data_IF_401799275733
#
_entry.id   IF_401799275733
#
_cell.length_a   1.000
_cell.length_b   1.000
_cell.length_c   1.000
_cell.angle_alpha   90.00
_cell.angle_beta   90.00
_cell.angle_gamma   90.00
#
_symmetry.space_group_name_H-M   'P 1'
#
loop_
_entity.id
_entity.type
_entity.pdbx_description
1 polymer ?
#
# COMPACT_ATOMS: atom_id res chain seq x y z
N UNK A 1 -16.27 10.14 9.50
CA UNK A 1 -15.61 9.66 10.94
C UNK A 1 -14.56 8.78 10.92
N UNK A 2 -13.48 8.51 11.86
CA UNK A 2 -12.32 7.84 11.95
C UNK A 2 -11.88 7.52 13.28
N UNK A 3 -10.49 6.64 12.82
CA UNK A 3 -9.47 6.88 14.18
C UNK A 3 -8.14 6.17 13.32
N UNK A 4 -7.35 7.49 13.88
CA UNK A 4 -5.63 6.80 13.67
C UNK A 4 -4.98 6.84 14.77
N UNK A 5 -4.15 5.94 14.64
CA UNK A 5 -3.16 5.17 15.54
C UNK A 5 -1.76 5.01 15.02
N UNK A 6 -0.77 5.62 15.48
CA UNK A 6 0.67 5.79 15.11
C UNK A 6 1.18 5.48 16.24
N UNK A 7 2.31 4.35 16.18
CA UNK A 7 3.57 4.15 16.93
C UNK A 7 4.25 3.83 16.45
N UNK A 8 5.66 4.12 17.04
CA UNK A 8 7.58 4.10 17.16
C UNK A 8 7.71 3.35 18.04
N UNK A 9 8.55 2.33 18.05
CA UNK A 9 8.72 1.93 19.27
C UNK A 9 10.44 1.75 19.39
N UNK A 10 11.14 2.09 20.04
CA UNK A 10 13.00 2.10 19.88
C UNK A 10 13.06 0.72 20.55
N UNK A 11 13.30 -0.44 19.96
CA UNK A 11 13.43 -1.88 20.97
C UNK A 11 15.11 -2.15 21.78
N UNK A 12 15.45 -1.60 20.60
CA UNK A 12 17.22 -1.52 20.84
C UNK A 12 17.97 0.01 20.41
N UNK A 13 18.74 0.36 20.35
CA UNK A 13 19.80 1.08 20.12
C UNK A 13 19.94 1.19 18.40
N UNK A 14 19.78 -0.26 17.87
CA UNK A 14 19.78 -0.52 16.41
C UNK A 14 18.69 -0.96 15.71
N UNK A 15 17.91 -1.09 16.75
CA UNK A 15 16.45 -1.36 16.48
C UNK A 15 14.97 -0.73 16.26
N UNK A 16 14.47 -0.80 15.57
CA UNK A 16 12.56 0.07 15.70
C UNK A 16 11.86 -0.76 14.83
N UNK A 17 10.73 -0.46 15.58
CA UNK A 17 9.51 -1.04 14.96
C UNK A 17 8.40 0.30 15.30
N UNK A 18 8.07 0.36 13.82
CA UNK A 18 6.42 1.20 13.38
C UNK A 18 4.80 0.56 13.11
N UNK A 19 4.25 0.81 13.42
CA UNK A 19 2.69 0.25 13.74
C UNK A 19 1.92 1.11 13.04
N UNK A 20 1.05 1.82 11.93
CA UNK A 20 0.00 2.50 12.02
C UNK A 20 -1.05 1.46 11.44
N UNK A 21 -2.07 2.60 11.87
CA UNK A 21 -3.52 2.04 11.86
C UNK A 21 -4.41 2.99 11.51
N UNK A 22 -5.21 3.07 10.65
CA UNK A 22 -6.37 3.64 10.01
C UNK A 22 -7.64 3.07 10.23
N UNK A 23 -8.60 3.78 10.57
CA UNK A 23 -9.71 2.99 10.51
C UNK A 23 -10.64 4.24 9.95
N UNK A 24 -11.36 4.26 9.23
CA UNK A 24 -12.32 5.23 8.43
C UNK A 24 -13.95 4.80 8.35
N UNK A 25 -14.68 5.22 8.38
CA UNK A 25 -16.41 5.19 8.02
C UNK A 25 -16.63 6.53 7.15
N UNK A 26 -16.56 6.53 5.78
CA UNK A 26 -16.34 7.78 4.99
C UNK A 26 -18.17 7.14 4.51
N UNK A 27 -18.69 8.41 4.68
CA UNK A 27 -20.22 8.29 3.90
C UNK A 27 -20.54 9.53 3.68
N UNK A 28 -21.62 9.80 2.49
CA UNK A 28 -21.86 11.13 2.29
C UNK A 28 -22.81 11.13 3.67
N UNK A 29 -23.16 12.59 4.12
CA UNK A 29 -24.42 13.15 4.50
C UNK A 29 -25.79 13.59 3.93
N UNK A 30 -25.75 13.70 2.59
CA UNK A 30 -26.87 14.15 2.25
C UNK A 30 -27.99 12.54 1.66
N UNK A 31 -29.03 12.88 1.92
CA UNK A 31 -29.53 11.41 1.21
C UNK A 31 -29.49 10.94 -0.03
N UNK A 32 -29.10 10.13 -0.33
CA UNK A 32 -29.10 9.57 -2.12
C UNK A 32 -29.92 8.14 -2.02
N UNK A 33 -31.18 8.17 -2.32
CA UNK A 33 -31.54 6.69 -3.34
C UNK A 33 -30.86 5.64 -3.60
N UNK A 34 -29.84 6.02 -4.04
CA UNK A 34 -28.66 4.93 -4.44
C UNK A 34 -27.55 4.27 -3.99
N UNK A 35 -27.44 5.39 -2.42
CA UNK A 35 -26.50 5.17 -1.38
C UNK A 35 -26.04 6.13 -0.96
N UNK A 36 -24.99 5.47 -0.09
CA UNK A 36 -24.29 6.78 0.80
C UNK A 36 -22.70 6.42 1.19
N UNK A 37 -22.39 5.40 0.47
CA UNK A 37 -21.02 5.06 0.80
C UNK A 37 -19.95 5.70 -0.29
N UNK A 38 -19.05 6.45 0.26
CA UNK A 38 -18.02 7.35 -0.66
C UNK A 38 -17.31 5.95 -1.21
N UNK A 39 -17.42 6.08 -2.71
CA UNK A 39 -16.19 5.23 -3.75
C UNK A 39 -14.82 5.42 -3.54
N UNK A 40 -14.40 4.23 -3.51
CA UNK A 40 -12.43 4.35 -3.51
C UNK A 40 -12.33 4.51 -1.98
N UNK A 41 -13.15 4.61 -0.73
CA UNK A 41 -12.65 5.38 0.68
C UNK A 41 -12.59 4.18 1.57
N UNK A 42 -11.16 3.58 1.65
CA UNK A 42 -11.11 2.65 2.67
C UNK A 42 -11.02 2.40 4.21
N UNK A 43 -11.63 1.21 4.61
CA UNK A 43 -12.46 1.22 5.82
C UNK A 43 -11.07 1.49 6.20
N UNK A 44 -10.59 0.58 5.96
CA UNK A 44 -9.18 -0.14 6.81
C UNK A 44 -7.97 0.25 6.22
N UNK A 45 -6.40 0.95 7.04
CA UNK A 45 -5.46 0.90 6.17
C UNK A 45 -4.51 0.61 8.07
N UNK A 46 -3.39 -0.17 7.09
CA UNK A 46 -2.86 -0.73 7.97
C UNK A 46 -1.18 -0.56 7.81
N UNK A 47 -0.09 0.02 8.27
CA UNK A 47 1.45 -0.28 7.97
C UNK A 47 1.98 -1.00 8.92
N UNK A 48 3.51 -1.35 9.03
CA UNK A 48 4.07 -1.70 10.12
C UNK A 48 5.66 -2.11 9.24
N UNK A 49 7.02 -2.23 10.38
CA UNK A 49 7.66 -2.03 9.88
C UNK A 49 8.71 -2.64 11.15
N UNK A 50 9.50 -3.61 10.33
CA UNK A 50 11.38 -3.47 12.03
C UNK A 50 12.43 -2.93 10.65
N UNK A 51 12.65 -1.69 11.07
CA UNK A 51 14.15 -1.30 10.77
C UNK A 51 15.53 -1.89 12.01
N UNK A 52 16.39 -2.21 11.60
CA UNK A 52 17.95 -2.30 12.38
C UNK A 52 18.77 -1.22 11.29
N UNK A 53 19.98 -1.80 12.16
CA UNK A 53 21.20 -0.91 11.10
C UNK A 53 21.83 0.26 12.68
N UNK A 54 22.91 0.48 11.98
CA UNK A 54 23.91 1.20 13.11
C UNK A 54 24.32 2.74 12.05
N UNK A 55 25.24 3.33 12.14
CA UNK A 55 26.18 4.23 11.54
C UNK A 55 26.83 3.86 10.83
N UNK A 56 27.54 2.56 10.96
CA UNK A 56 28.43 2.22 9.95
C UNK A 56 27.85 0.48 9.88
N UNK A 57 27.82 -0.98 8.92
CA UNK A 57 27.48 -2.26 8.63
C UNK A 57 26.28 -2.09 8.21
N UNK A 58 25.98 -3.33 8.39
CA UNK A 58 24.88 -3.80 7.89
C UNK A 58 23.14 -3.40 8.52
N UNK A 59 22.39 -2.70 7.44
CA UNK A 59 21.35 -2.22 7.98
C UNK A 59 20.25 -2.76 7.37
N UNK A 60 18.68 -2.35 7.55
CA UNK A 60 17.93 -2.79 7.01
C UNK A 60 16.65 -3.27 7.23
N UNK A 61 15.32 -3.43 6.33
CA UNK A 61 13.88 -3.02 7.15
C UNK A 61 12.87 -4.17 6.00
N UNK A 62 12.31 -4.37 7.36
CA UNK A 62 11.23 -5.08 6.30
C UNK A 62 9.82 -4.73 7.04
N UNK A 63 9.05 -3.82 5.69
CA UNK A 63 7.86 -3.41 5.57
C UNK A 63 6.60 -4.24 5.04
N UNK A 64 5.82 -4.02 5.95
CA UNK A 64 3.92 -4.45 5.48
C UNK A 64 3.36 -3.50 5.38
N UNK A 65 2.59 -2.91 4.62
CA UNK A 65 1.42 -2.47 3.95
C UNK A 65 -0.08 -3.30 3.54
N UNK A 66 -0.92 -3.05 4.39
CA UNK A 66 -2.31 -3.55 3.70
C UNK A 66 -3.31 -2.81 3.80
N UNK A 67 -4.44 -2.41 2.80
CA UNK A 67 -5.10 -2.02 2.51
C UNK A 67 -6.71 -2.49 2.27
N UNK A 68 -7.59 -2.57 2.88
CA UNK A 68 -8.76 -3.13 3.22
C UNK A 68 -10.33 -3.03 2.10
N UNK A 69 -10.63 -3.71 1.66
CA UNK A 69 -11.43 -3.82 1.16
C UNK A 69 -12.19 -2.80 0.94
N UNK A 70 -12.61 -1.41 -0.24
CA UNK A 70 -13.70 -0.73 -0.35
C UNK A 70 -14.55 -0.32 -1.01
N UNK A 71 -15.41 0.50 -1.14
CA UNK A 71 -17.08 0.53 -1.69
C UNK A 71 -16.45 1.10 -3.27
N UNK A 72 -16.93 0.38 -4.27
CA UNK A 72 -16.61 0.82 -5.53
C UNK A 72 -18.07 1.98 -5.89
N UNK A 73 -18.69 1.74 -5.33
CA UNK A 73 -19.91 2.16 -6.11
C UNK A 73 -21.01 2.77 -4.62
N UNK A 74 -22.30 3.62 -4.57
CA UNK A 74 -22.45 4.36 -3.81
C UNK A 74 -23.24 3.40 -2.67
N UNK A 75 -23.91 1.79 -2.90
CA UNK A 75 -24.60 1.39 -2.01
C UNK A 75 -24.01 0.08 -2.06
N UNK A 76 -22.63 0.25 -2.30
CA UNK A 76 -21.80 -1.16 -1.86
C UNK A 76 -21.70 -2.59 -2.41
N UNK A 77 -22.69 -2.57 -3.06
CA UNK A 77 -22.80 -3.71 -3.85
C UNK A 77 -21.26 -4.46 -4.47
N UNK A 78 -20.64 -3.65 -5.13
CA UNK A 78 -19.40 -3.64 -5.39
C UNK A 78 -18.34 -2.95 -4.99
N UNK A 79 -17.23 -3.96 -4.71
CA UNK A 79 -16.35 -4.00 -3.63
C UNK A 79 -14.44 -4.40 -4.07
N UNK A 80 -13.69 -3.33 -3.64
CA UNK A 80 -12.77 -3.82 -3.94
C UNK A 80 -11.79 -4.90 -3.53
N UNK A 81 -11.13 -5.94 -4.32
CA UNK A 81 -10.06 -6.48 -3.46
C UNK A 81 -9.44 -5.87 -2.14
N UNK A 82 -9.25 -6.37 -0.83
CA UNK A 82 -7.87 -6.37 -0.45
C UNK A 82 -6.19 -5.95 -0.80
N UNK A 83 -5.53 -5.16 -0.39
CA UNK A 83 -4.18 -5.29 -0.86
C UNK A 83 -3.13 -5.53 0.26
N UNK A 84 -2.06 -6.52 -0.45
CA UNK A 84 -1.55 -6.60 1.10
C UNK A 84 0.35 -6.62 0.47
N UNK A 85 0.74 -5.72 0.35
CA UNK A 85 2.13 -5.96 -0.20
C UNK A 85 3.57 -5.58 1.02
N UNK A 86 4.42 -6.97 0.93
CA UNK A 86 5.96 -6.64 1.67
C UNK A 86 6.63 -6.33 1.04
N UNK A 87 7.68 -5.02 1.36
CA UNK A 87 8.79 -4.72 0.81
C UNK A 87 9.89 -5.03 1.95
N UNK A 88 11.29 -5.29 1.18
CA UNK A 88 12.47 -5.71 2.11
C UNK A 88 13.56 -4.74 1.85
N UNK A 89 14.39 -4.72 2.40
CA UNK A 89 16.04 -3.69 1.83
C UNK A 89 16.79 -4.04 3.44
N UNK A 90 18.18 -4.62 2.50
CA UNK A 90 19.14 -4.88 2.84
C UNK A 90 20.19 -3.91 2.50
N UNK A 91 21.05 -3.52 3.17
CA UNK A 91 22.47 -3.37 2.86
C UNK A 91 24.32 -2.88 3.68
N UNK A 92 24.69 -2.14 3.61
CA UNK A 92 25.57 -2.37 4.01
C UNK A 92 26.50 -0.91 3.79
N UNK A 93 27.26 -0.24 5.05
CA UNK A 93 27.83 1.38 4.90
C UNK A 93 28.66 1.39 5.44
N UNK A 94 29.69 1.94 4.45
CA UNK A 94 31.47 1.60 4.75
C UNK A 94 31.76 3.00 5.51
N UNK A 95 32.96 2.82 6.14
CA UNK A 95 33.44 4.18 6.92
C UNK A 95 34.09 4.74 6.66
N UNK A 96 34.30 4.42 5.21
CA UNK A 96 34.21 6.10 3.93
C UNK A 96 33.28 6.26 3.06
N UNK A 97 32.12 6.08 4.10
CA UNK A 97 30.66 7.25 3.85
C UNK A 97 30.06 6.70 2.12
N UNK A 98 30.20 5.50 1.53
CA UNK A 98 30.00 4.73 0.62
C UNK A 98 28.96 3.49 1.41
N UNK A 99 27.88 3.65 0.43
CA UNK A 99 26.57 2.94 0.92
C UNK A 99 26.36 1.58 -0.02
N UNK A 100 26.18 0.71 0.06
CA UNK A 100 25.20 -0.64 -0.68
C UNK A 100 23.70 -0.74 -0.09
N UNK A 101 23.03 -0.76 -1.19
CA UNK A 101 21.56 -0.80 -0.80
C UNK A 101 20.92 -2.00 -1.90
N UNK A 102 20.27 -2.77 -0.98
CA UNK A 102 19.30 -3.71 -2.27
C UNK A 102 17.84 -3.53 -1.90
N UNK A 103 17.09 -3.32 -2.49
CA UNK A 103 15.42 -2.85 -2.21
C UNK A 103 14.86 -3.85 -3.33
N UNK A 104 14.13 -4.98 -2.32
CA UNK A 104 12.85 -5.82 -2.71
C UNK A 104 11.75 -5.38 -2.56
N UNK A 105 11.11 -5.10 -3.83
CA UNK A 105 9.72 -4.50 -3.51
C UNK A 105 8.76 -5.66 -3.97
N UNK A 106 7.74 -5.78 -3.44
CA UNK A 106 6.97 -6.92 -3.33
C UNK A 106 7.43 -7.93 -3.21
N UNK A 107 7.81 -8.54 -1.82
CA UNK A 107 8.51 -9.74 -1.84
C UNK A 107 7.94 -10.48 -2.44
N UNK A 108 6.84 -10.69 -2.16
CA UNK A 108 6.08 -12.24 -2.06
C UNK A 108 5.01 -12.19 -3.36
N UNK A 109 5.72 -11.51 -4.44
CA UNK A 109 5.16 -11.34 -5.73
C UNK A 109 3.36 -11.21 -5.43
N UNK A 110 3.13 -10.37 -4.84
CA UNK A 110 1.30 -10.54 -4.51
C UNK A 110 0.76 -9.84 -5.55
N UNK A 111 0.00 -10.60 -6.01
CA UNK A 111 -0.80 -10.12 -7.67
C UNK A 111 -2.00 -9.27 -7.00
N UNK A 112 -2.14 -8.04 -6.60
CA UNK A 112 -3.29 -7.29 -6.44
C UNK A 112 -3.15 -5.92 -6.87
N UNK A 113 -4.19 -5.45 -6.82
CA UNK A 113 -4.22 -3.66 -7.52
C UNK A 113 -4.14 -2.81 -6.80
N UNK A 114 -3.56 -1.91 -6.61
CA UNK A 114 -3.07 -0.74 -6.30
C UNK A 114 -3.87 0.50 -6.63
N UNK A 115 -5.21 0.32 -7.46
CA UNK A 115 -6.48 1.32 -7.80
C UNK A 115 -7.26 0.12 -8.39
N UNK A 116 -8.17 0.33 -8.37
CA UNK A 116 -9.88 -0.35 -8.58
C UNK A 116 -10.54 0.74 -8.56
N UNK A 117 -11.65 0.64 -9.86
CA UNK A 117 -12.97 1.40 -10.30
C UNK A 117 -13.84 0.54 -10.83
N UNK A 118 -15.14 0.99 -10.89
CA UNK A 118 -16.62 0.14 -11.17
C UNK A 118 -17.30 1.38 -11.83
N UNK A 119 -17.27 1.74 -13.24
CA UNK A 119 -17.95 2.18 -13.76
C UNK A 119 -18.48 1.51 -15.32
N UNK A 120 -19.26 1.83 -16.05
CA UNK A 120 -20.00 1.69 -17.14
C UNK A 120 -18.81 1.82 -18.48
N UNK A 121 -17.99 1.13 -19.19
CA UNK A 121 -17.14 1.54 -20.29
C UNK A 121 -17.52 0.76 -21.57
N UNK A 122 -17.24 1.06 -22.71
CA UNK A 122 -17.03 0.11 -23.94
C UNK A 122 -15.88 -0.35 -24.75
N UNK A 123 -15.51 -2.09 -25.03
CA UNK A 123 -14.85 -2.46 -25.81
C UNK A 123 -15.13 -2.28 -27.12
N UNK A 124 -14.10 -2.76 -27.99
CA UNK A 124 -14.73 -3.20 -29.29
C UNK A 124 -15.14 -4.53 -29.00
N UNK A 125 -16.41 -4.77 -29.68
CA UNK A 125 -17.57 -6.20 -30.00
C UNK A 125 -18.45 -5.76 -28.69
N UNK A 126 -18.37 -4.66 -27.41
CA UNK A 126 -19.34 -4.60 -26.61
C UNK A 126 -20.44 -4.08 -26.97
N UNK A 127 -21.54 -4.51 -26.20
CA UNK A 127 -23.12 -3.49 -26.43
C UNK A 127 -23.01 -1.90 -27.01
N UNK A 128 -23.92 -1.29 -27.27
CA UNK A 128 -23.65 0.16 -27.85
C UNK A 128 -23.47 0.74 -26.22
N UNK A 129 -24.21 0.69 -25.31
CA UNK A 129 -24.63 0.94 -24.36
C UNK A 129 -23.58 1.01 -23.32
N UNK A 130 -22.74 0.01 -23.29
CA UNK A 130 -21.51 -0.42 -22.39
C UNK A 130 -21.86 -1.22 -21.68
N UNK A 131 -20.28 -2.04 -20.72
CA UNK A 131 -20.55 -3.20 -19.96
C UNK A 131 -20.04 -2.27 -18.77
N UNK A 132 -20.84 -2.42 -17.62
CA UNK A 132 -20.33 -1.76 -16.14
C UNK A 132 -19.27 -3.05 -15.78
N UNK A 133 -18.11 -2.79 -15.47
CA UNK A 133 -17.30 -3.88 -15.20
C UNK A 133 -16.17 -2.79 -14.47
N UNK A 134 -15.19 -3.99 -13.59
CA UNK A 134 -13.73 -3.49 -12.46
C UNK A 134 -13.03 -2.78 -13.92
N UNK A 135 -12.25 -1.69 -13.62
CA UNK A 135 -11.04 -1.50 -14.47
C UNK A 135 -9.97 -1.17 -12.92
N UNK A 136 -9.20 -1.80 -13.46
CA UNK A 136 -7.31 -1.92 -12.59
C UNK A 136 -6.42 -1.41 -13.27
N UNK A 137 -5.84 -0.93 -11.78
CA UNK A 137 -4.40 -0.64 -12.14
C UNK A 137 -3.61 -1.47 -11.07
N UNK A 138 -3.21 -2.53 -11.80
CA UNK A 138 -2.31 -3.72 -11.11
C UNK A 138 -0.96 -2.94 -10.10
N UNK A 139 -0.65 -3.76 -8.88
CA UNK A 139 0.84 -3.18 -7.99
C UNK A 139 1.53 -3.97 -9.00
N UNK A 140 2.58 -2.77 -8.92
CA UNK A 140 4.39 -3.20 -9.43
C UNK A 140 3.94 -4.98 -8.89
N UNK A 141 5.31 -5.73 -10.03
CA UNK A 141 5.16 -7.46 -8.99
C UNK A 141 6.36 -6.80 -8.56
N UNK A 142 6.93 -8.25 -8.05
CA UNK A 142 8.53 -8.58 -8.04
C UNK A 142 9.49 -7.40 -8.15
N UNK A 143 10.17 -6.67 -7.91
CA UNK A 143 11.24 -5.64 -8.55
C UNK A 143 12.47 -5.56 -7.68
N UNK A 144 12.98 -5.64 -7.92
CA UNK A 144 14.57 -5.85 -7.32
C UNK A 144 15.62 -4.64 -7.92
N UNK A 145 16.00 -3.65 -6.76
CA UNK A 145 16.55 -2.09 -6.80
C UNK A 145 18.22 -2.66 -6.05
N UNK A 146 19.00 -2.29 -6.98
CA UNK A 146 20.66 -2.32 -6.50
C UNK A 146 20.67 -0.63 -6.36
N UNK A 147 21.59 -0.33 -5.12
CA UNK A 147 21.81 1.21 -5.25
C UNK A 147 22.91 1.34 -4.51
N UNK A 148 24.22 2.36 -5.61
CA UNK A 148 25.50 2.63 -4.76
C UNK A 148 25.46 3.67 -4.78
N UNK A 149 26.08 4.54 -3.00
CA UNK A 149 26.11 6.36 -3.00
C UNK A 149 26.96 6.08 -2.02
N UNK A 150 27.72 7.11 -3.09
CA UNK A 150 28.93 7.70 -2.75
C UNK A 150 29.16 9.13 -1.56
N UNK A 151 29.48 9.70 -0.74
CA UNK A 151 29.62 11.45 -0.39
C UNK A 151 30.91 11.49 -0.23
N UNK A 152 31.45 12.69 -1.16
CA UNK A 152 32.57 13.12 -1.43
C UNK A 152 32.83 14.33 -0.39
#
# INVERSE_FOLDING_TARGET
MGVEWTNQYKLLPWMSLDLDLAYTRARFTDFDPVGNFIPGAPSWVASGGVTFGRDTGWFGSLRARYFGPRPLIEDDSVRSLSSFIVNARAGYKFDNGMRLQLDVLNLFNAQTNQIEYYYLSRLPGEPIDGVADRHVHPAEPLAVRLTLAATF
#
